data_IF_612991148993
#
_entry.id   IF_612991148993
#
_cell.length_a   1.000
_cell.length_b   1.000
_cell.length_c   1.000
_cell.angle_alpha   90.00
_cell.angle_beta   90.00
_cell.angle_gamma   90.00
#
_symmetry.space_group_name_H-M   'P 1'
#
loop_
_entity.id
_entity.type
_entity.pdbx_description
1 polymer ?
#
# COMPACT_ATOMS: atom_id res chain seq x y z
N UNK A 1 -1.87 4.77 11.78
CA UNK A 1 -1.97 6.06 11.07
C UNK A 1 -1.10 7.13 11.97
N UNK A 2 -0.53 8.16 11.46
CA UNK A 2 0.23 9.24 11.90
C UNK A 2 -0.06 10.57 11.36
N UNK A 3 -0.32 11.72 12.09
CA UNK A 3 -0.05 12.78 11.56
C UNK A 3 1.10 13.42 10.73
N UNK A 4 0.19 14.28 9.87
CA UNK A 4 1.31 14.82 8.53
C UNK A 4 1.55 16.02 8.48
N UNK A 5 2.44 16.70 8.09
CA UNK A 5 3.06 16.26 6.84
C UNK A 5 4.61 15.18 8.08
N UNK A 6 4.76 14.37 6.72
CA UNK A 6 5.50 13.34 7.42
C UNK A 6 7.26 13.16 6.66
N UNK A 7 8.35 12.92 6.87
CA UNK A 7 9.47 12.26 6.41
C UNK A 7 9.99 11.35 6.83
N UNK A 8 9.68 10.11 6.20
CA UNK A 8 10.03 8.47 6.52
C UNK A 8 11.62 8.22 6.15
N UNK A 9 12.37 7.77 6.63
CA UNK A 9 13.44 7.01 6.54
C UNK A 9 13.39 5.84 6.76
N UNK A 10 13.75 4.71 5.85
CA UNK A 10 13.84 3.63 6.30
C UNK A 10 15.37 3.10 6.39
N UNK A 11 15.28 1.70 7.21
CA UNK A 11 16.68 1.09 7.29
C UNK A 11 17.88 1.16 6.02
N UNK A 12 16.94 0.72 5.11
CA UNK A 12 17.75 0.40 3.34
C UNK A 12 18.00 2.08 3.09
N UNK A 13 18.13 2.82 3.85
CA UNK A 13 18.32 4.60 3.56
C UNK A 13 17.31 5.48 2.45
N UNK A 14 16.27 4.24 2.30
CA UNK A 14 14.77 5.18 1.33
C UNK A 14 14.31 6.43 2.27
N UNK A 15 14.51 7.44 1.51
CA UNK A 15 13.18 8.39 2.49
C UNK A 15 11.93 8.62 1.40
N UNK A 16 11.18 8.57 2.05
CA UNK A 16 10.05 8.95 1.39
C UNK A 16 9.07 10.09 1.99
N UNK A 17 8.69 11.10 1.66
CA UNK A 17 7.67 12.36 2.27
C UNK A 17 6.35 12.09 1.70
N UNK A 18 5.96 12.61 2.77
CA UNK A 18 4.13 13.14 3.01
C UNK A 18 3.85 14.32 2.84
N UNK A 19 2.69 15.24 2.25
CA UNK A 19 2.27 16.37 2.33
C UNK A 19 0.99 16.10 2.97
N UNK A 20 0.43 14.66 3.45
CA UNK A 20 -1.03 14.55 4.04
C UNK A 20 -0.59 15.01 4.99
N UNK A 21 -2.08 15.80 5.39
CA UNK A 21 -2.05 15.98 7.35
C UNK A 21 -2.60 14.61 7.80
N UNK A 22 -2.91 13.43 7.08
CA UNK A 22 -2.97 11.82 8.29
C UNK A 22 -2.38 11.02 6.89
N UNK A 23 -1.05 10.22 7.65
CA UNK A 23 -0.67 9.58 6.67
C UNK A 23 -0.43 8.08 7.21
N UNK A 24 -1.11 6.64 6.53
CA UNK A 24 -0.93 5.16 6.88
C UNK A 24 0.45 4.60 6.93
N UNK A 25 1.05 4.23 7.86
CA UNK A 25 2.01 3.51 7.67
C UNK A 25 2.11 2.27 7.18
N UNK A 26 2.74 1.48 6.69
CA UNK A 26 2.10 0.02 6.61
C UNK A 26 3.05 -0.46 6.99
N UNK A 27 2.50 -1.71 8.15
CA UNK A 27 3.37 -2.51 9.08
C UNK A 27 3.68 -3.89 8.90
N UNK A 28 2.04 -4.44 8.09
CA UNK A 28 2.37 -5.62 7.14
C UNK A 28 3.22 -6.40 6.00
N UNK A 29 4.08 -5.18 5.70
CA UNK A 29 5.52 -5.41 4.36
C UNK A 29 4.99 -5.76 3.07
N UNK A 30 3.11 -5.76 3.06
CA UNK A 30 2.83 -6.10 2.09
C UNK A 30 2.68 -5.10 0.50
N UNK A 31 3.05 -3.77 1.65
CA UNK A 31 2.37 -2.61 0.46
C UNK A 31 3.67 -2.53 -0.88
N UNK A 32 3.11 -1.98 -2.05
CA UNK A 32 4.06 -1.82 -3.20
C UNK A 32 4.70 -0.52 -2.81
N UNK A 33 4.54 0.51 -2.19
CA UNK A 33 4.06 2.01 -1.86
C UNK A 33 4.76 1.95 -0.23
N UNK A 34 6.06 1.03 0.18
CA UNK A 34 6.47 0.52 1.19
C UNK A 34 7.60 2.13 1.61
N UNK A 35 7.52 2.52 2.28
CA UNK A 35 6.85 2.44 3.97
C UNK A 35 4.67 2.64 4.06
N UNK A 36 4.37 3.65 3.03
CA UNK A 36 3.31 4.03 3.00
C UNK A 36 2.26 2.86 2.81
N UNK A 37 1.02 2.66 3.28
CA UNK A 37 -0.06 1.87 3.29
C UNK A 37 -0.79 2.29 2.00
N UNK A 38 -0.54 1.24 1.16
CA UNK A 38 -1.66 1.39 -0.23
C UNK A 38 -2.84 -0.03 -0.11
N UNK A 39 -2.83 -0.32 0.96
CA UNK A 39 -4.57 -1.29 1.37
C UNK A 39 -4.07 -2.89 0.96
N UNK A 40 -2.50 -3.38 0.37
CA UNK A 40 -2.36 -4.56 0.42
C UNK A 40 -2.52 -5.33 1.42
N UNK A 41 -2.71 -5.13 2.61
CA UNK A 41 -2.92 -5.66 4.31
C UNK A 41 -4.00 -6.28 3.46
N UNK A 42 -5.15 -6.05 2.95
CA UNK A 42 -6.45 -6.48 3.00
C UNK A 42 -6.12 -7.76 1.98
N UNK A 43 -6.47 -9.30 2.78
CA UNK A 43 -6.58 -10.37 1.55
C UNK A 43 -7.32 -10.09 0.79
N UNK A 44 -7.27 -10.61 -0.46
CA UNK A 44 -8.37 -10.37 -1.79
C UNK A 44 -8.75 -11.99 -1.31
N UNK A 45 -10.17 -12.06 -1.17
CA UNK A 45 -10.69 -13.04 -1.57
C UNK A 45 -11.36 -13.39 -3.07
N UNK A 46 -10.77 -13.94 -3.32
CA UNK A 46 -11.11 -14.27 -4.99
C UNK A 46 -12.03 -14.88 -4.96
N UNK A 47 -13.52 -13.40 -5.24
CA UNK A 47 -14.42 -13.17 -6.05
C UNK A 47 -13.90 -13.77 -7.27
N UNK A 48 -14.86 -15.18 -7.31
CA UNK A 48 -15.00 -15.53 -8.91
C UNK A 48 -15.29 -14.61 -9.75
N UNK A 49 -14.39 -14.40 -11.16
CA UNK A 49 -14.96 -15.09 -12.31
C UNK A 49 -13.55 -15.06 -13.33
N UNK A 50 -13.62 -16.06 -13.74
CA UNK A 50 -12.98 -16.76 -15.02
C UNK A 50 -13.69 -16.07 -15.89
N UNK A 51 -12.77 -15.02 -17.06
CA UNK A 51 -12.42 -14.51 -18.14
C UNK A 51 -12.61 -15.72 -19.09
N UNK A 52 -13.58 -16.41 -18.62
CA UNK A 52 -13.52 -17.80 -20.02
C UNK A 52 -15.11 -16.42 -20.37
N UNK A 53 -15.07 -17.32 -21.99
CA UNK A 53 -15.97 -16.72 -22.41
C UNK A 53 -15.45 -15.23 -23.71
N UNK A 54 -14.85 -14.72 -24.35
CA UNK A 54 -15.75 -14.60 -25.64
C UNK A 54 -14.33 -14.85 -26.69
N UNK A 55 -14.66 -16.14 -27.60
CA UNK A 55 -14.38 -16.33 -28.81
C UNK A 55 -16.14 -16.53 -29.57
N UNK A 56 -16.15 -16.05 -31.14
CA UNK A 56 -16.23 -16.58 -32.13
C UNK A 56 -15.60 -16.60 -32.56
#
# INVERSE_FOLDING_TARGET
>A
MVQGPVRIETPDGVVVESDRFMVAICTCRRSKNYPLCDTSHRKRTRSERRSDQRSP
#
